data_IF_548189378893
#
_entry.id   IF_548189378893
#
_cell.length_a   1.000
_cell.length_b   1.000
_cell.length_c   1.000
_cell.angle_alpha   90.00
_cell.angle_beta   90.00
_cell.angle_gamma   90.00
#
_symmetry.space_group_name_H-M   'P 1'
#
loop_
_entity.id
_entity.type
_entity.pdbx_description
1 polymer ?
#
# COMPACT_ATOMS: atom_id res chain seq x y z
N UNK A 1 2.03 -40.73 -42.78
CA UNK A 1 1.04 -41.79 -42.55
C UNK A 1 1.44 -42.18 -41.67
N UNK A 2 0.13 -42.11 -40.39
CA UNK A 2 -1.04 -41.89 -40.47
C UNK A 2 -1.66 -40.87 -40.38
N UNK A 3 -2.86 -39.86 -40.51
CA UNK A 3 -3.62 -39.06 -39.92
C UNK A 3 -4.82 -40.18 -38.86
N UNK A 4 -5.27 -39.89 -37.61
CA UNK A 4 -6.59 -40.26 -37.34
C UNK A 4 -7.15 -39.69 -36.36
N UNK A 5 -7.84 -38.18 -36.56
CA UNK A 5 -8.66 -37.65 -35.49
C UNK A 5 -10.14 -38.62 -35.50
N UNK A 6 -10.73 -38.67 -34.77
CA UNK A 6 -12.16 -38.28 -34.35
C UNK A 6 -12.83 -38.09 -32.72
N UNK A 7 -13.66 -36.62 -32.27
CA UNK A 7 -14.22 -36.82 -31.74
C UNK A 7 -15.64 -36.19 -31.94
N UNK A 8 -16.44 -37.04 -31.44
CA UNK A 8 -18.29 -36.25 -31.89
C UNK A 8 -18.43 -34.86 -31.14
N UNK A 9 -19.03 -34.30 -32.25
CA UNK A 9 -19.78 -32.64 -32.07
C UNK A 9 -21.54 -32.98 -32.59
N UNK A 10 -22.39 -33.40 -31.96
CA UNK A 10 -23.90 -33.41 -32.26
C UNK A 10 -24.69 -32.50 -32.03
N UNK A 11 -24.94 -31.54 -32.26
CA UNK A 11 -26.34 -30.79 -32.38
C UNK A 11 -27.11 -30.82 -33.44
N UNK A 12 -28.54 -30.29 -32.95
CA UNK A 12 -30.10 -29.71 -33.59
C UNK A 12 -30.45 -30.57 -33.85
N UNK A 13 -31.78 -30.75 -33.48
CA UNK A 13 -32.80 -29.93 -33.00
C UNK A 13 -34.20 -30.44 -32.78
N UNK A 14 -34.98 -29.32 -31.80
CA UNK A 14 -36.07 -29.05 -31.67
C UNK A 14 -37.30 -29.95 -32.40
N UNK A 15 -38.36 -30.93 -30.82
CA UNK A 15 -40.16 -29.99 -31.44
C UNK A 15 -41.13 -31.28 -30.48
N UNK A 16 -41.77 -30.61 -30.19
CA UNK A 16 -42.72 -30.67 -29.29
C UNK A 16 -42.80 -32.04 -28.18
N UNK A 17 -43.83 -31.76 -26.78
CA UNK A 17 -45.25 -31.82 -27.06
C UNK A 17 -45.36 -31.54 -25.49
N UNK A 18 -46.65 -30.28 -25.33
CA UNK A 18 -46.96 -29.88 -24.01
C UNK A 18 -48.08 -30.99 -23.57
N UNK A 19 -47.89 -31.45 -22.51
CA UNK A 19 -49.32 -32.43 -21.31
C UNK A 19 -49.31 -31.52 -20.01
N UNK A 20 -49.85 -31.25 -19.28
CA UNK A 20 -50.12 -31.23 -18.44
C UNK A 20 -50.59 -32.21 -17.63
N UNK A 21 -50.31 -32.59 -16.06
CA UNK A 21 -50.80 -33.13 -15.24
C UNK A 21 -50.57 -32.67 -13.89
N UNK A 22 -51.38 -31.94 -12.87
CA UNK A 22 -51.15 -31.97 -11.85
C UNK A 22 -51.20 -33.20 -10.65
N UNK A 23 -50.22 -33.42 -9.78
CA UNK A 23 -49.92 -34.41 -8.73
C UNK A 23 -48.72 -34.15 -8.02
N UNK A 24 -49.61 -33.61 -6.86
CA UNK A 24 -48.69 -33.55 -5.30
C UNK A 24 -47.88 -33.88 -4.89
N UNK A 25 -46.35 -33.45 -4.92
CA UNK A 25 -45.82 -34.49 -3.92
C UNK A 25 -45.12 -33.52 -3.05
N UNK A 26 -45.89 -32.91 -1.55
CA UNK A 26 -45.21 -32.06 -0.74
C UNK A 26 -43.59 -32.86 -0.03
N UNK A 27 -42.90 -32.10 -0.76
CA UNK A 27 -41.36 -32.13 -0.08
C UNK A 27 -40.70 -31.13 -0.17
N UNK A 28 -40.65 -30.95 1.50
CA UNK A 28 -40.10 -29.63 1.54
C UNK A 28 -38.32 -29.94 0.54
N UNK A 29 -37.90 -29.21 -0.32
CA UNK A 29 -36.66 -29.09 -0.86
C UNK A 29 -35.89 -27.25 -0.15
N UNK A 30 -35.80 -27.29 1.17
CA UNK A 30 -35.15 -26.46 1.56
C UNK A 30 -33.71 -26.54 1.10
N UNK A 31 -33.09 -25.64 -0.57
CA UNK A 31 -32.31 -25.65 -0.72
C UNK A 31 -31.70 -24.48 0.40
N UNK A 32 -31.38 -24.65 1.37
CA UNK A 32 -29.81 -24.58 2.04
C UNK A 32 -29.01 -23.35 1.33
N UNK A 33 -29.41 -22.04 1.56
CA UNK A 33 -28.31 -21.04 1.12
C UNK A 33 -27.17 -21.13 2.05
N UNK A 34 -26.33 -22.70 1.81
CA UNK A 34 -25.27 -23.21 2.41
C UNK A 34 -24.43 -21.92 2.10
N UNK A 35 -23.86 -20.50 2.60
CA UNK A 35 -22.97 -19.82 1.91
C UNK A 35 -21.68 -20.19 1.89
N UNK A 36 -20.61 -20.22 0.83
CA UNK A 36 -19.09 -20.42 1.27
C UNK A 36 -18.82 -19.55 1.62
N UNK A 37 -18.94 -19.83 3.11
CA UNK A 37 -18.07 -19.28 3.81
C UNK A 37 -16.49 -19.70 3.68
N UNK A 38 -16.08 -19.32 2.29
CA UNK A 38 -14.58 -19.44 1.90
C UNK A 38 -14.04 -18.77 2.58
N UNK A 39 -13.79 -18.60 3.84
CA UNK A 39 -12.81 -17.95 4.83
C UNK A 39 -11.55 -18.45 4.77
N UNK A 40 -10.27 -17.75 3.96
CA UNK A 40 -9.34 -18.20 3.76
C UNK A 40 -8.70 -18.51 4.95
N UNK A 41 -8.07 -19.81 4.96
CA UNK A 41 -7.55 -20.01 6.37
C UNK A 41 -6.68 -19.61 6.93
N UNK A 42 -6.74 -19.30 8.26
CA UNK A 42 -6.13 -18.14 9.12
C UNK A 42 -4.78 -18.88 8.95
N UNK A 43 -3.92 -17.53 9.30
CA UNK A 43 -2.43 -17.83 9.26
C UNK A 43 -1.46 -18.33 10.37
N UNK A 44 -1.29 -19.57 10.78
CA UNK A 44 -1.15 -19.78 11.48
C UNK A 44 0.68 -19.50 12.13
N UNK A 45 1.32 -18.94 11.33
CA UNK A 45 2.61 -18.34 11.63
C UNK A 45 2.50 -16.68 11.76
N UNK A 46 3.39 -15.97 12.02
CA UNK A 46 3.15 -14.71 12.28
C UNK A 46 3.81 -13.77 11.14
N UNK A 47 3.37 -14.10 9.98
CA UNK A 47 4.04 -13.82 8.37
C UNK A 47 3.86 -12.54 8.99
N UNK A 48 3.21 -11.52 9.28
CA UNK A 48 2.79 -10.10 9.22
C UNK A 48 3.93 -9.30 10.18
N UNK A 49 4.70 -10.02 11.51
CA UNK A 49 5.45 -9.44 12.18
C UNK A 49 6.84 -9.67 11.40
N UNK A 50 7.49 -10.48 10.34
CA UNK A 50 8.19 -10.84 10.17
C UNK A 50 8.21 -10.22 8.70
N UNK A 51 7.57 -9.89 7.49
CA UNK A 51 7.39 -9.04 6.80
C UNK A 51 7.58 -7.44 7.55
N UNK A 52 6.96 -6.71 8.55
CA UNK A 52 7.28 -5.80 9.46
C UNK A 52 8.88 -5.97 9.57
N UNK A 53 9.40 -6.42 9.90
CA UNK A 53 10.82 -6.35 10.55
C UNK A 53 11.25 -6.43 9.22
N UNK A 54 11.18 -7.43 8.33
CA UNK A 54 12.04 -6.77 6.83
C UNK A 54 11.77 -5.58 6.60
N UNK A 55 10.40 -4.95 6.07
CA UNK A 55 10.27 -3.44 5.74
C UNK A 55 10.69 -2.29 6.50
N UNK A 56 11.14 -2.82 7.74
CA UNK A 56 11.75 -2.10 8.76
C UNK A 56 13.13 -1.97 8.82
N UNK A 57 13.81 -3.51 8.41
CA UNK A 57 15.49 -3.06 8.13
C UNK A 57 15.12 -2.59 6.54
N UNK A 58 14.33 -2.65 5.56
CA UNK A 58 15.00 -1.40 4.58
C UNK A 58 14.80 -0.26 4.75
N UNK A 59 13.86 -0.14 5.92
CA UNK A 59 13.88 1.66 5.95
C UNK A 59 14.96 1.88 6.59
N UNK A 60 16.09 0.86 7.61
CA UNK A 60 17.36 1.68 7.89
C UNK A 60 18.18 1.25 7.01
N UNK A 61 18.26 0.45 6.27
CA UNK A 61 19.48 0.48 4.95
C UNK A 61 19.11 1.66 4.46
N UNK A 62 18.10 2.12 3.97
CA UNK A 62 17.97 3.74 3.36
C UNK A 62 18.01 4.99 3.97
N UNK A 63 17.74 4.98 5.62
CA UNK A 63 18.60 6.20 6.27
C UNK A 63 20.06 5.71 6.04
N UNK A 64 20.86 4.83 6.60
CA UNK A 64 21.95 4.41 6.36
C UNK A 64 23.01 4.83 5.13
N UNK A 65 22.54 4.78 4.26
CA UNK A 65 22.65 5.26 2.66
C UNK A 65 22.74 6.50 2.63
N UNK A 66 21.66 7.24 2.79
CA UNK A 66 21.06 8.87 2.95
C UNK A 66 22.34 9.27 3.87
N UNK A 67 22.46 8.88 5.33
CA UNK A 67 23.37 9.50 6.07
C UNK A 67 25.17 9.09 5.27
N UNK A 68 25.20 8.57 4.44
CA UNK A 68 26.63 8.31 4.07
C UNK A 68 26.94 9.14 2.62
N UNK A 69 25.71 8.96 1.77
CA UNK A 69 26.27 9.47 0.70
C UNK A 69 25.09 10.22 0.20
N UNK A 70 24.70 11.39 0.84
CA UNK A 70 23.40 11.87 0.63
C UNK A 70 21.81 11.58 -0.01
N UNK A 71 21.36 12.19 -0.27
CA UNK A 71 19.63 12.13 -1.19
C UNK A 71 20.09 12.38 -2.42
N UNK A 72 19.86 11.42 -2.93
CA UNK A 72 19.83 11.41 -4.80
C UNK A 72 18.71 11.65 -5.29
N UNK A 73 18.77 12.76 -6.50
CA UNK A 73 17.68 12.79 -7.33
C UNK A 73 16.32 13.56 -6.58
N UNK A 74 15.05 12.77 -6.56
CA UNK A 74 14.22 13.66 -5.96
C UNK A 74 13.40 13.04 -4.72
N UNK A 75 14.60 12.06 -4.14
CA UNK A 75 14.03 11.65 -3.26
C UNK A 75 14.02 12.21 -2.01
N UNK A 76 12.50 12.35 -1.38
CA UNK A 76 13.08 12.68 0.19
C UNK A 76 11.77 11.42 1.19
N UNK A 77 12.37 11.86 2.50
CA UNK A 77 11.64 10.58 3.41
C UNK A 77 10.65 11.08 4.09
N UNK A 78 9.56 10.76 4.54
CA UNK A 78 8.62 11.00 5.74
C UNK A 78 9.13 9.95 6.52
N UNK A 79 9.12 10.65 7.84
CA UNK A 79 9.76 9.28 9.20
C UNK A 79 8.57 10.31 10.38
N UNK A 80 7.85 9.12 10.27
CA UNK A 80 6.68 9.40 11.78
C UNK A 80 6.92 8.39 12.75
N UNK A 81 6.60 8.66 13.95
CA UNK A 81 7.14 8.49 15.05
C UNK A 81 6.69 8.89 16.52
N UNK A 82 6.12 8.05 17.57
CA UNK A 82 5.34 8.85 18.71
C UNK A 82 6.27 8.97 19.26
N UNK A 83 5.88 10.58 19.59
CA UNK A 83 6.84 11.89 20.60
C UNK A 83 6.50 11.76 21.68
N UNK A 84 5.78 10.52 22.40
CA UNK A 84 5.41 10.06 23.86
C UNK A 84 6.07 8.88 24.20
N UNK A 85 6.69 8.13 22.62
CA UNK A 85 7.61 7.01 23.30
C UNK A 85 8.52 7.01 23.95
N UNK A 86 8.90 6.03 24.78
CA UNK A 86 9.85 6.58 26.31
C UNK A 86 11.33 6.19 25.21
N UNK A 87 12.68 7.25 25.47
CA UNK A 87 13.73 7.55 25.00
C UNK A 87 13.48 8.48 23.89
N UNK A 88 12.35 9.12 23.12
CA UNK A 88 12.86 10.20 22.47
C UNK A 88 12.94 11.33 22.67
N UNK A 89 13.55 11.79 21.51
CA UNK A 89 14.35 12.90 22.56
C UNK A 89 14.79 14.23 21.45
N UNK A 90 13.11 15.17 21.95
CA UNK A 90 13.15 16.08 20.98
C UNK A 90 12.42 17.57 22.18
N UNK A 91 12.91 18.54 21.13
CA UNK A 91 12.74 19.93 22.09
C UNK A 91 11.43 20.07 22.65
N UNK A 92 11.30 20.69 24.05
CA UNK A 92 10.21 19.94 24.77
C UNK A 92 8.85 21.06 23.64
N UNK A 93 9.25 22.55 23.09
CA UNK A 93 8.12 23.16 22.23
C UNK A 93 8.16 22.47 20.94
N UNK A 94 8.61 21.17 20.48
CA UNK A 94 7.69 20.50 19.38
C UNK A 94 6.97 19.46 20.35
N UNK A 95 7.39 18.90 21.31
CA UNK A 95 6.65 17.40 21.99
C UNK A 95 5.42 18.58 22.77
N UNK A 96 5.49 19.94 23.10
CA UNK A 96 3.76 20.20 23.70
C UNK A 96 2.78 20.51 22.08
N UNK A 97 3.73 20.84 20.86
CA UNK A 97 2.76 20.79 19.71
C UNK A 97 2.24 19.83 19.20
N UNK A 98 3.40 18.53 19.28
CA UNK A 98 3.22 17.37 18.38
C UNK A 98 3.00 16.34 20.08
N UNK A 99 2.03 15.94 20.32
CA UNK A 99 2.36 15.51 21.76
C UNK A 99 2.18 13.61 21.99
N UNK A 100 1.67 13.25 20.61
CA UNK A 100 1.49 11.82 20.59
C UNK A 100 2.09 11.27 19.00
N UNK A 101 2.39 12.18 18.22
CA UNK A 101 2.89 11.86 16.78
C UNK A 101 3.29 13.24 15.81
N UNK A 102 4.85 12.68 15.36
CA UNK A 102 4.71 13.91 14.84
C UNK A 102 5.68 13.18 13.27
N UNK A 103 6.16 13.97 12.60
CA UNK A 103 6.41 13.39 11.27
C UNK A 103 7.76 13.83 10.67
N UNK A 104 8.72 14.17 10.30
CA UNK A 104 9.37 14.46 9.71
C UNK A 104 9.94 14.35 8.33
N UNK A 105 10.18 15.72 7.63
CA UNK A 105 10.71 15.17 6.30
C UNK A 105 12.23 15.66 6.42
N UNK A 106 13.10 14.26 5.93
CA UNK A 106 14.67 14.73 5.67
C UNK A 106 14.65 14.48 3.93
N UNK A 107 15.22 15.82 3.30
CA UNK A 107 15.44 15.95 1.98
C UNK A 107 16.05 16.92 1.76
N UNK A 108 16.38 18.53 1.95
CA UNK A 108 17.38 19.83 1.90
C UNK A 108 17.90 19.71 2.99
N UNK A 109 17.79 20.10 3.82
CA UNK A 109 17.81 20.66 5.26
C UNK A 109 17.91 19.89 6.76
N UNK A 110 18.48 18.58 6.43
CA UNK A 110 19.34 17.94 7.51
C UNK A 110 20.64 17.96 7.37
N UNK A 111 21.03 17.18 8.95
CA UNK A 111 22.78 17.24 9.08
C UNK A 111 22.66 16.13 10.10
N UNK A 112 23.55 15.35 10.38
CA UNK A 112 24.16 14.42 11.17
C UNK A 112 23.64 13.43 11.22
N UNK A 113 22.60 12.91 10.23
CA UNK A 113 21.85 11.81 10.24
C UNK A 113 22.72 10.02 10.36
N UNK A 114 22.38 9.80 11.11
CA UNK A 114 23.19 8.39 12.03
C UNK A 114 21.94 7.45 12.71
N UNK A 115 22.17 6.23 12.19
CA UNK A 115 21.73 4.78 12.68
C UNK A 115 22.06 4.01 13.32
N UNK A 116 21.62 4.11 14.59
CA UNK A 116 22.56 3.22 15.44
C UNK A 116 21.83 1.99 15.73
N UNK A 117 22.47 1.05 14.89
CA UNK A 117 21.39 -0.36 14.94
C UNK A 117 21.85 -0.87 16.27
N UNK A 118 23.06 -0.84 17.52
CA UNK A 118 23.23 -1.35 18.72
C UNK A 118 22.15 -0.71 19.53
N UNK A 119 22.21 0.56 19.42
CA UNK A 119 21.88 1.17 21.03
C UNK A 119 20.02 1.54 19.95
N UNK A 120 19.69 1.38 18.96
CA UNK A 120 18.38 1.10 18.58
C UNK A 120 17.62 2.08 18.35
N UNK A 121 18.36 3.12 17.92
CA UNK A 121 18.19 4.79 17.51
C UNK A 121 18.72 5.25 16.09
N UNK A 122 17.68 6.13 15.50
CA UNK A 122 18.17 7.02 14.85
C UNK A 122 18.41 8.34 15.38
N UNK A 123 19.49 9.24 15.14
CA UNK A 123 19.74 10.54 15.47
C UNK A 123 19.95 11.59 14.24
N UNK A 124 18.97 12.46 14.22
CA UNK A 124 19.37 13.60 12.99
C UNK A 124 19.12 14.93 13.25
N UNK A 125 19.79 15.98 12.75
CA UNK A 125 19.84 17.25 13.04
C UNK A 125 18.72 17.92 12.24
N UNK A 126 17.94 18.14 12.30
CA UNK A 126 17.16 19.18 12.05
C UNK A 126 16.53 21.11 12.36
N UNK A 127 16.11 21.66 11.42
CA UNK A 127 15.74 23.41 12.01
C UNK A 127 14.28 23.37 11.94
N UNK A 128 13.92 24.01 13.06
CA UNK A 128 12.26 24.12 13.29
C UNK A 128 12.69 25.24 13.40
N UNK A 129 11.73 26.50 12.90
CA UNK A 129 11.97 27.98 12.76
C UNK A 129 12.86 28.40 12.57
N UNK A 130 13.98 28.22 11.95
CA UNK A 130 15.28 28.91 11.81
C UNK A 130 16.02 28.26 13.14
N UNK A 131 15.65 27.28 14.00
CA UNK A 131 16.59 26.87 15.26
C UNK A 131 16.92 25.29 15.04
N UNK A 132 18.35 24.98 14.98
CA UNK A 132 18.47 23.92 14.76
C UNK A 132 18.66 22.96 15.72
N UNK A 133 18.14 21.84 15.89
CA UNK A 133 18.10 21.03 16.78
C UNK A 133 18.06 19.46 16.62
N UNK A 134 18.92 18.95 17.51
CA UNK A 134 18.87 17.11 17.38
C UNK A 134 17.94 16.35 17.29
N UNK A 135 17.06 15.20 16.73
CA UNK A 135 16.14 14.81 18.07
C UNK A 135 16.71 13.14 17.52
N UNK A 136 16.36 12.24 18.61
CA UNK A 136 16.66 11.18 18.86
C UNK A 136 15.56 10.13 19.14
N UNK A 137 15.40 9.60 18.42
CA UNK A 137 14.50 8.23 18.05
C UNK A 137 14.63 7.11 17.88
N UNK A 138 14.09 6.56 19.10
CA UNK A 138 14.07 4.85 19.07
C UNK A 138 13.38 4.28 17.82
N UNK A 139 14.10 3.24 17.60
CA UNK A 139 13.54 2.53 16.53
C UNK A 139 11.82 2.16 16.47
N UNK A 140 11.73 1.37 17.80
CA UNK A 140 10.37 1.16 18.18
C UNK A 140 9.62 2.32 18.59
N UNK A 141 10.08 3.67 18.13
CA UNK A 141 8.75 4.21 17.89
C UNK A 141 8.30 5.26 16.81
N UNK A 142 9.26 4.61 15.55
CA UNK A 142 8.57 4.78 14.80
C UNK A 142 7.47 3.72 14.08
N UNK A 143 6.39 4.55 13.32
CA UNK A 143 5.28 4.43 12.82
C UNK A 143 5.25 4.27 11.14
N UNK A 144 6.28 4.83 11.38
CA UNK A 144 5.73 5.32 9.40
C UNK A 144 7.39 5.71 8.98
N UNK A 145 7.28 5.12 7.71
CA UNK A 145 8.38 5.64 6.32
C UNK A 145 7.62 6.12 5.08
N UNK A 146 7.86 6.91 4.48
CA UNK A 146 7.52 7.20 2.63
C UNK A 146 8.80 7.51 2.11
N UNK A 147 8.53 7.40 1.16
CA UNK A 147 8.99 8.04 -0.25
C UNK A 147 8.72 8.43 -1.46
N UNK A 148 7.67 9.63 -1.40
CA UNK A 148 6.59 9.81 -2.63
C UNK A 148 7.87 10.02 -3.83
N UNK A 149 8.87 9.82 -3.69
CA UNK A 149 9.51 10.06 -5.36
C UNK A 149 8.79 8.77 -6.39
N UNK A 150 8.97 7.59 -5.20
CA UNK A 150 8.80 6.23 -5.71
C UNK A 150 7.63 5.60 -5.64
N UNK A 151 6.65 6.51 -4.55
CA UNK A 151 5.15 6.47 -4.03
C UNK A 151 5.66 4.88 -2.57
N UNK A 152 6.06 4.69 -2.81
CA UNK A 152 7.16 4.14 -1.29
C UNK A 152 6.05 4.37 -0.22
N UNK A 153 5.36 3.80 0.26
CA UNK A 153 4.96 3.90 2.17
C UNK A 153 4.78 2.16 2.97
N UNK A 154 5.58 2.72 4.30
CA UNK A 154 5.44 1.85 5.02
C UNK A 154 4.34 1.77 6.20
N UNK A 155 4.27 1.12 6.96
CA UNK A 155 3.55 1.51 8.63
C UNK A 155 4.10 0.39 9.13
N UNK A 156 4.24 1.03 10.28
CA UNK A 156 4.33 -0.54 11.48
C UNK A 156 4.00 0.02 12.83
N UNK A 157 3.68 -1.24 13.30
CA UNK A 157 3.04 -1.71 14.82
C UNK A 157 3.45 -0.98 15.67
N UNK A 158 3.42 -0.12 16.66
CA UNK A 158 3.99 0.05 17.56
C UNK A 158 3.16 -0.39 19.18
N UNK A 159 3.87 -1.72 19.97
CA UNK A 159 3.33 -2.17 21.00
C UNK A 159 2.16 -2.21 21.37
N UNK A 160 1.32 -0.78 21.23
CA UNK A 160 0.12 -0.47 21.76
C UNK A 160 -0.80 -0.30 21.16
N UNK A 161 -0.77 -0.60 19.38
CA UNK A 161 -1.78 -0.80 18.60
C UNK A 161 -2.00 -1.88 18.12
N UNK A 162 -2.87 -3.21 17.95
CA UNK A 162 -3.36 -4.38 17.19
C UNK A 162 -3.58 -3.88 15.75
N UNK A 163 -2.47 -4.63 15.05
CA UNK A 163 -2.77 -4.30 13.70
C UNK A 163 -3.83 -4.24 12.83
N UNK A 164 -3.88 -2.80 12.53
CA UNK A 164 -4.86 -2.53 10.90
C UNK A 164 -3.57 -2.16 9.92
N UNK A 165 -2.77 -2.75 9.04
CA UNK A 165 -1.82 -2.92 8.32
C UNK A 165 -2.51 -2.37 6.68
N UNK A 166 -3.47 -1.46 6.66
CA UNK A 166 -4.20 -1.23 5.37
C UNK A 166 -3.04 -1.08 4.60
N UNK A 167 -3.02 -1.48 3.26
CA UNK A 167 -2.27 -0.84 2.08
C UNK A 167 -1.87 0.17 1.67
N UNK A 168 -1.17 0.51 1.56
CA UNK A 168 -0.13 1.68 1.55
C UNK A 168 -0.71 3.05 0.86
N UNK A 169 -1.93 3.87 1.57
CA UNK A 169 -2.40 5.08 1.63
C UNK A 169 -1.29 6.14 1.55
N UNK A 170 -1.40 6.50 0.18
CA UNK A 170 -0.70 7.73 -0.21
C UNK A 170 -1.01 8.89 0.60
N UNK A 171 -0.62 9.22 1.51
CA UNK A 171 -1.28 10.88 2.04
C UNK A 171 -1.30 11.78 1.21
N UNK A 172 -2.71 12.16 0.98
CA UNK A 172 -3.14 13.06 -0.29
C UNK A 172 -2.47 14.22 0.59
N UNK A 173 -1.51 15.29 -0.37
CA UNK A 173 -0.93 16.05 -0.19
C UNK A 173 -1.99 17.72 -0.04
N UNK A 174 -1.56 18.75 0.60
CA UNK A 174 -2.22 19.36 1.10
C UNK A 174 -2.62 20.22 0.09
N UNK A 175 -3.74 21.58 -0.08
CA UNK A 175 -4.20 21.36 -1.11
C UNK A 175 -3.94 22.94 -1.30
N UNK A 176 -2.99 22.72 -2.70
CA UNK A 176 -2.36 24.23 -3.36
C UNK A 176 -3.36 25.10 -3.75
N UNK A 177 -3.27 26.14 -3.61
CA UNK A 177 -4.08 27.26 -3.34
C UNK A 177 -4.05 27.52 -4.85
N UNK A 178 -5.45 27.77 -5.70
CA UNK A 178 -5.66 27.91 -7.29
C UNK A 178 -5.88 29.69 -7.14
N UNK A 179 -5.04 30.44 -7.83
CA UNK A 179 -5.64 31.27 -8.96
C UNK A 179 -4.89 32.09 -10.10
N UNK A 180 -5.48 32.85 -11.76
CA UNK A 180 -5.80 31.90 -12.71
C UNK A 180 -5.44 32.24 -13.92
N UNK A 181 -6.03 31.70 -14.97
CA UNK A 181 -6.44 31.82 -16.12
C UNK A 181 -5.11 31.91 -17.16
N UNK A 182 -5.63 30.74 -18.18
CA UNK A 182 -6.29 31.27 -19.65
C UNK A 182 -6.48 30.58 -20.29
N UNK A 183 -7.86 30.08 -20.96
CA UNK A 183 -8.11 28.77 -21.98
C UNK A 183 -7.94 29.26 -23.42
N UNK A 184 -8.53 28.27 -24.24
CA UNK A 184 -7.70 27.19 -25.41
C UNK A 184 -7.47 27.59 -26.89
N UNK A 185 -7.35 26.23 -27.48
CA UNK A 185 -7.67 24.73 -27.36
C UNK A 185 -6.71 24.27 -28.60
N UNK A 186 -6.83 22.61 -28.74
CA UNK A 186 -6.97 21.84 -29.84
C UNK A 186 -7.35 20.20 -29.10
N UNK A 187 -8.30 19.66 -30.23
CA UNK A 187 -9.06 18.48 -30.12
C UNK A 187 -7.70 17.78 -30.11
N UNK A 188 -8.40 16.41 -29.55
CA UNK A 188 -7.34 15.09 -29.73
C UNK A 188 -7.96 14.07 -29.44
N UNK A 189 -9.02 12.98 -29.90
CA UNK A 189 -9.92 12.30 -29.59
C UNK A 189 -9.06 11.21 -29.09
N UNK A 190 -9.77 10.66 -27.57
CA UNK A 190 -9.58 9.32 -26.75
C UNK A 190 -9.83 8.34 -27.86
N UNK A 191 -8.79 7.35 -28.21
CA UNK A 191 -8.89 6.31 -28.81
C UNK A 191 -9.00 5.05 -27.84
N UNK A 192 -10.13 4.59 -27.33
CA UNK A 192 -9.88 3.53 -26.33
C UNK A 192 -9.27 2.35 -26.59
N UNK A 193 -8.68 1.68 -25.89
CA UNK A 193 -7.78 0.67 -25.86
C UNK A 193 -8.28 -0.66 -25.63
N UNK A 194 -9.85 -0.82 -26.02
CA UNK A 194 -10.53 -1.95 -25.83
C UNK A 194 -10.96 -2.10 -27.10
N UNK A 195 -10.40 -2.26 -27.88
CA UNK A 195 -10.36 -3.16 -29.45
C UNK A 195 -9.22 -4.15 -29.73
N UNK A 196 -8.27 -4.67 -28.41
CA UNK A 196 -6.91 -5.54 -28.71
C UNK A 196 -7.81 -6.83 -28.10
N UNK A 197 -9.22 -7.34 -27.88
CA UNK A 197 -9.39 -8.66 -27.81
C UNK A 197 -10.48 -9.07 -28.41
N UNK A 198 -10.78 -9.32 -29.52
CA UNK A 198 -10.62 -10.14 -30.11
C UNK A 198 -10.09 -10.81 -31.66
N UNK A 199 -9.77 -12.22 -31.42
CA UNK A 199 -9.89 -13.63 -32.31
C UNK A 199 -9.35 -13.28 -33.65
N UNK A 200 -8.24 -13.91 -33.71
CA UNK A 200 -7.58 -14.71 -34.60
C UNK A 200 -8.46 -16.09 -35.15
N UNK A 201 -9.16 -16.47 -36.26
CA UNK A 201 -7.73 -16.54 -37.35
C UNK A 201 -7.87 -16.17 -38.62
N UNK A 202 -7.13 -16.41 -39.46
CA UNK A 202 -7.24 -16.94 -41.30
C UNK A 202 -7.43 -18.09 -41.52
N UNK A 203 -8.44 -17.81 -42.59
CA UNK A 203 -7.85 -18.25 -43.82
C UNK A 203 -8.24 -17.55 -45.38
N UNK A 204 -7.84 -17.86 -46.24
CA UNK A 204 -7.59 -18.81 -47.17
C UNK A 204 -6.56 -18.44 -48.15
#
# INVERSE_FOLDING_TARGET
MQQGAEAPDVTLGAGLENQAENGGFSMTDNHDDGGSDGGLPESLLPYELWMEDAYRDVMLRALEHVSREGLAGGHHFYLSFRTDWPGVEIPARLRAQYPHEMTIVLQHQFWDLNVDRAGQCISVGLSFGGVGSILVIPLAAVTGFADPHIQLSMRFSTDDEPGDIGAPAVPDAPPEEEEPQAAPPSDAAVVSLDAFRKKGPNPR
#
